data_IF_267260778237
#
_entry.id   IF_267260778237
#
_cell.length_a   1.000
_cell.length_b   1.000
_cell.length_c   1.000
_cell.angle_alpha   90.00
_cell.angle_beta   90.00
_cell.angle_gamma   90.00
#
_symmetry.space_group_name_H-M   'P 1'
#
loop_
_entity.id
_entity.type
_entity.pdbx_description
1 polymer ?
#
# COMPACT_ATOMS: atom_id res chain seq x y z
N UNK A 1 31.99 61.97 7.12
CA UNK A 1 31.74 60.60 6.06
C UNK A 1 30.36 60.23 5.79
N UNK A 2 30.11 60.76 4.67
CA UNK A 2 28.53 60.62 4.13
C UNK A 2 27.96 59.31 3.95
N UNK A 3 26.54 58.60 4.11
CA UNK A 3 26.20 57.16 4.10
C UNK A 3 26.18 57.19 2.52
N UNK A 4 26.51 55.64 2.26
CA UNK A 4 26.24 55.29 0.90
C UNK A 4 25.24 55.05 0.68
N UNK A 5 24.71 54.83 -0.95
CA UNK A 5 23.18 54.95 -1.34
C UNK A 5 22.74 53.59 -1.46
N UNK A 6 21.61 53.34 -0.60
CA UNK A 6 21.14 52.09 -1.39
C UNK A 6 20.70 51.41 -2.98
N UNK A 7 21.40 49.94 -3.26
CA UNK A 7 21.20 49.41 -4.36
C UNK A 7 19.78 48.75 -4.46
N UNK A 8 18.87 48.92 -5.75
CA UNK A 8 17.85 49.07 -6.07
C UNK A 8 17.69 47.46 -6.61
N UNK A 9 16.18 46.80 -5.85
CA UNK A 9 15.69 45.35 -6.18
C UNK A 9 15.98 45.40 -7.64
N UNK A 10 16.22 43.87 -7.92
CA UNK A 10 15.95 43.30 -10.06
C UNK A 10 14.61 43.22 -9.83
N UNK A 11 13.75 43.62 -10.52
CA UNK A 11 12.48 43.64 -10.95
C UNK A 11 12.31 42.36 -12.06
N UNK A 12 11.49 41.55 -12.22
CA UNK A 12 10.95 40.44 -12.97
C UNK A 12 10.28 41.05 -14.02
N UNK A 13 10.61 40.72 -15.65
CA UNK A 13 9.73 41.26 -16.24
C UNK A 13 9.03 39.81 -16.56
N UNK A 14 7.14 40.12 -16.69
CA UNK A 14 6.18 39.52 -17.19
C UNK A 14 6.41 39.44 -18.66
N UNK A 15 5.93 37.79 -19.22
CA UNK A 15 5.61 37.89 -20.34
C UNK A 15 6.45 37.50 -21.66
N UNK A 16 6.81 35.87 -22.02
CA UNK A 16 7.42 36.14 -23.73
C UNK A 16 6.65 36.33 -24.86
N UNK A 17 6.93 36.85 -26.00
CA UNK A 17 6.49 36.78 -27.33
C UNK A 17 7.05 35.63 -28.01
N UNK A 18 6.00 35.97 -29.10
CA UNK A 18 5.71 34.62 -29.80
C UNK A 18 6.93 34.28 -31.06
N UNK A 19 6.26 32.86 -31.71
CA UNK A 19 6.46 32.02 -32.71
C UNK A 19 7.41 32.90 -34.07
N UNK A 20 8.65 32.59 -34.65
CA UNK A 20 8.56 31.55 -36.10
C UNK A 20 9.87 31.16 -36.48
N UNK A 21 9.84 30.64 -37.31
CA UNK A 21 10.75 29.74 -38.27
C UNK A 21 11.64 28.80 -37.78
N UNK A 22 11.39 27.31 -38.35
CA UNK A 22 12.02 27.47 -39.75
C UNK A 22 11.74 25.78 -40.15
N UNK A 23 11.14 25.21 -40.93
CA UNK A 23 10.53 24.43 -42.22
C UNK A 23 11.66 22.75 -42.63
N UNK A 24 11.34 21.78 -41.99
CA UNK A 24 11.46 20.56 -42.95
C UNK A 24 11.17 19.25 -43.04
N UNK A 25 10.48 19.18 -44.24
CA UNK A 25 10.29 17.71 -44.86
C UNK A 25 9.12 17.65 -44.79
N UNK A 26 8.19 17.77 -45.75
CA UNK A 26 7.50 17.41 -46.66
C UNK A 26 8.14 16.12 -47.04
N UNK A 27 7.08 15.30 -47.51
CA UNK A 27 7.39 14.57 -48.51
C UNK A 27 8.01 13.12 -48.36
N UNK A 28 6.95 12.29 -47.77
CA UNK A 28 6.60 11.00 -48.95
C UNK A 28 5.54 10.16 -48.73
N UNK A 29 4.71 9.52 -49.43
CA UNK A 29 3.26 9.28 -49.30
C UNK A 29 3.39 7.34 -49.68
N UNK A 30 2.77 7.02 -48.52
CA UNK A 30 2.57 5.56 -48.57
C UNK A 30 1.61 5.04 -48.86
N UNK A 31 0.92 3.94 -49.85
CA UNK A 31 -0.44 3.46 -50.21
C UNK A 31 -0.99 2.53 -49.15
N UNK A 32 -2.43 2.38 -49.21
CA UNK A 32 -3.40 1.93 -48.69
C UNK A 32 -3.34 0.40 -48.08
N UNK A 33 -3.12 0.09 -46.49
CA UNK A 33 -3.12 -0.90 -46.73
C UNK A 33 -4.50 -2.07 -46.42
N UNK A 34 -4.34 -3.10 -46.83
CA UNK A 34 -5.63 -3.71 -46.84
C UNK A 34 -5.88 -4.65 -45.85
N UNK A 35 -6.52 -5.39 -45.62
CA UNK A 35 -7.40 -5.92 -44.17
C UNK A 35 -6.33 -7.08 -43.70
N UNK A 36 -6.32 -7.16 -42.42
CA UNK A 36 -5.04 -7.85 -41.56
C UNK A 36 -5.17 -9.44 -41.50
N UNK A 37 -4.32 -9.87 -41.61
CA UNK A 37 -4.22 -11.75 -41.34
C UNK A 37 -4.43 -11.81 -40.66
N UNK A 38 -5.54 -12.63 -39.96
CA UNK A 38 -5.61 -13.61 -38.89
C UNK A 38 -4.26 -14.52 -38.53
N UNK A 39 -4.06 -14.64 -37.57
CA UNK A 39 -2.84 -15.42 -36.92
C UNK A 39 -2.96 -16.62 -37.03
N UNK A 40 -1.49 -17.27 -36.89
CA UNK A 40 -1.82 -18.57 -36.74
C UNK A 40 -2.05 -19.44 -34.59
N UNK A 41 -2.93 -20.24 -34.88
CA UNK A 41 -2.99 -21.02 -34.05
C UNK A 41 -2.70 -22.02 -33.80
N UNK A 42 -1.84 -21.65 -32.17
CA UNK A 42 -1.10 -22.38 -31.09
C UNK A 42 -1.36 -23.59 -30.84
N UNK A 43 -0.66 -24.98 -31.64
CA UNK A 43 -0.59 -26.54 -31.62
C UNK A 43 0.29 -26.63 -30.10
N UNK A 44 -0.40 -26.87 -29.17
CA UNK A 44 0.27 -27.05 -28.26
C UNK A 44 0.80 -29.06 -28.54
N UNK A 45 1.86 -29.31 -28.79
CA UNK A 45 2.51 -30.08 -28.66
C UNK A 45 3.02 -30.60 -27.55
N UNK A 46 2.92 -31.94 -27.12
CA UNK A 46 3.44 -32.78 -25.98
C UNK A 46 4.81 -33.06 -26.44
N UNK A 47 5.58 -33.52 -25.42
CA UNK A 47 6.58 -34.57 -25.31
C UNK A 47 6.06 -36.13 -25.29
N UNK A 48 6.29 -36.80 -26.26
CA UNK A 48 5.96 -38.54 -26.48
C UNK A 48 6.82 -39.17 -24.84
N UNK A 49 6.36 -39.68 -24.00
CA UNK A 49 6.90 -40.82 -23.55
C UNK A 49 7.12 -40.95 -22.07
N UNK A 50 6.39 -41.92 -21.43
CA UNK A 50 6.93 -42.91 -20.38
C UNK A 50 5.24 -43.28 -19.70
N UNK A 51 5.38 -44.92 -19.22
CA UNK A 51 4.20 -45.64 -19.75
C UNK A 51 3.18 -45.55 -18.81
N UNK A 52 2.03 -45.58 -18.99
CA UNK A 52 0.52 -45.98 -17.98
C UNK A 52 0.72 -47.56 -18.40
N UNK A 53 0.88 -47.67 -16.57
CA UNK A 53 0.53 -49.07 -16.46
C UNK A 53 -0.91 -49.46 -15.29
N UNK A 54 -1.25 -50.42 -15.38
CA UNK A 54 -2.48 -50.70 -15.91
C UNK A 54 -3.39 -51.18 -14.32
N UNK A 55 -4.47 -50.28 -14.54
CA UNK A 55 -5.90 -51.06 -13.28
C UNK A 55 -5.82 -52.59 -13.39
N UNK A 56 -5.52 -52.92 -12.50
CA UNK A 56 -5.35 -54.27 -11.57
C UNK A 56 -6.72 -54.34 -10.62
N UNK A 57 -7.98 -54.66 -11.06
CA UNK A 57 -9.25 -55.43 -10.39
C UNK A 57 -8.75 -56.33 -9.36
N UNK A 58 -8.34 -56.39 -8.50
CA UNK A 58 -9.20 -57.63 -7.15
C UNK A 58 -10.27 -57.72 -6.02
N UNK A 59 -11.34 -57.90 -7.02
CA UNK A 59 -12.61 -58.31 -6.10
C UNK A 59 -11.92 -59.39 -4.85
N UNK A 60 -12.58 -59.25 -3.98
CA UNK A 60 -12.29 -60.21 -2.79
C UNK A 60 -13.65 -59.99 -1.81
N UNK A 61 -14.84 -60.11 -1.98
CA UNK A 61 -16.18 -60.34 -1.52
C UNK A 61 -15.92 -61.90 -0.63
N UNK A 62 -15.78 -61.69 1.19
CA UNK A 62 -16.84 -62.46 1.38
C UNK A 62 -17.67 -62.73 2.71
N UNK A 63 -18.48 -62.54 2.54
CA UNK A 63 -19.25 -62.35 4.34
C UNK A 63 -18.96 -63.53 5.38
N UNK A 64 -19.10 -63.50 6.26
CA UNK A 64 -20.42 -63.98 7.28
C UNK A 64 -20.01 -65.06 8.44
N UNK A 65 -20.05 -64.80 9.61
CA UNK A 65 -19.82 -64.93 10.88
C UNK A 65 -19.30 -64.86 12.06
N UNK A 66 -19.31 -64.65 13.14
CA UNK A 66 -20.39 -65.28 14.19
C UNK A 66 -21.24 -64.07 15.19
N UNK A 67 -22.22 -64.89 15.66
CA UNK A 67 -23.16 -64.43 16.94
C UNK A 67 -22.44 -65.34 17.89
N UNK A 68 -22.19 -64.84 19.08
CA UNK A 68 -22.55 -65.25 20.81
C UNK A 68 -22.31 -64.52 21.58
N UNK A 69 -22.62 -64.11 22.60
CA UNK A 69 -24.01 -64.39 23.43
C UNK A 69 -24.15 -63.22 24.54
N UNK A 70 -25.49 -63.17 24.87
CA UNK A 70 -25.46 -62.63 25.95
C UNK A 70 -27.10 -61.84 26.46
N UNK A 71 -27.95 -62.81 26.67
CA UNK A 71 -29.13 -62.39 26.84
C UNK A 71 -29.39 -62.01 28.96
N UNK A 72 -29.54 -60.98 29.18
CA UNK A 72 -29.38 -61.04 30.48
C UNK A 72 -30.67 -59.77 31.11
N UNK A 73 -31.58 -60.03 31.51
CA UNK A 73 -32.98 -59.06 32.09
C UNK A 73 -32.27 -58.66 33.27
N UNK A 74 -32.46 -57.56 33.94
CA UNK A 74 -33.51 -57.31 35.18
C UNK A 74 -33.99 -55.86 35.26
N UNK A 75 -34.55 -55.39 35.74
CA UNK A 75 -35.74 -54.26 35.97
C UNK A 75 -34.99 -53.61 37.13
N UNK A 76 -35.10 -51.99 37.17
CA UNK A 76 -36.41 -51.45 37.89
C UNK A 76 -35.58 -49.54 37.93
N UNK A 77 -36.65 -49.22 37.94
CA UNK A 77 -36.95 -47.96 38.53
C UNK A 77 -35.58 -46.94 38.62
N UNK A 78 -36.37 -45.55 38.51
CA UNK A 78 -35.56 -44.29 39.08
C UNK A 78 -35.84 -42.61 38.12
N UNK A 79 -36.73 -42.02 38.32
CA UNK A 79 -36.99 -40.60 38.08
C UNK A 79 -35.99 -39.92 37.40
N UNK A 80 -35.49 -39.36 36.73
CA UNK A 80 -34.39 -37.68 36.19
C UNK A 80 -34.46 -37.50 35.25
N UNK A 81 -35.43 -35.89 34.82
CA UNK A 81 -35.41 -35.55 33.42
C UNK A 81 -34.20 -35.30 33.14
N UNK A 82 -33.74 -35.14 31.92
CA UNK A 82 -32.81 -34.23 30.96
C UNK A 82 -33.16 -33.67 30.04
N UNK A 83 -33.48 -32.37 29.55
CA UNK A 83 -33.42 -31.46 28.56
C UNK A 83 -32.64 -31.81 27.19
N UNK A 84 -33.01 -31.38 26.13
CA UNK A 84 -32.57 -31.63 25.07
C UNK A 84 -31.24 -30.70 24.95
N UNK A 85 -30.30 -31.73 24.87
CA UNK A 85 -28.80 -31.04 24.07
C UNK A 85 -28.72 -30.77 22.91
N UNK A 86 -29.20 -29.51 22.48
CA UNK A 86 -28.52 -28.94 21.44
C UNK A 86 -27.44 -28.90 21.12
N UNK A 87 -26.49 -29.52 19.88
CA UNK A 87 -25.00 -29.51 20.02
C UNK A 87 -25.04 -28.16 19.63
N UNK A 88 -23.77 -27.44 20.42
CA UNK A 88 -23.42 -26.69 20.20
C UNK A 88 -22.23 -27.24 19.56
N UNK A 89 -21.62 -25.99 17.99
CA UNK A 89 -20.78 -26.61 17.21
C UNK A 89 -19.53 -26.15 17.63
N UNK A 90 -18.49 -26.18 18.11
CA UNK A 90 -17.30 -26.01 18.47
C UNK A 90 -16.54 -24.94 17.62
N UNK A 91 -17.10 -23.60 17.46
CA UNK A 91 -16.20 -22.82 16.87
C UNK A 91 -14.92 -22.66 17.53
N UNK A 92 -13.27 -22.83 16.59
CA UNK A 92 -12.33 -23.10 16.89
C UNK A 92 -12.18 -21.28 17.94
N UNK A 93 -11.14 -21.99 18.65
CA UNK A 93 -10.46 -21.08 19.79
C UNK A 93 -9.61 -20.02 19.14
N UNK A 94 -10.06 -18.34 19.22
CA UNK A 94 -9.24 -17.31 19.01
C UNK A 94 -7.55 -17.48 19.99
N UNK A 95 -6.36 -17.40 19.26
CA UNK A 95 -5.22 -17.15 19.57
C UNK A 95 -5.06 -15.99 20.34
N UNK A 96 -4.99 -16.21 21.66
CA UNK A 96 -4.41 -15.00 22.43
C UNK A 96 -5.09 -13.99 23.35
N UNK A 97 -5.75 -14.55 23.98
CA UNK A 97 -5.73 -13.64 25.58
C UNK A 97 -5.71 -12.12 25.71
N UNK A 98 -5.93 -11.22 24.98
CA UNK A 98 -6.84 -9.35 24.64
C UNK A 98 -7.74 -9.25 24.81
N UNK A 99 -8.36 -9.42 26.11
CA UNK A 99 -9.60 -9.02 26.78
C UNK A 99 -9.62 -8.00 27.90
N UNK A 100 -9.44 -6.68 27.21
CA UNK A 100 -9.77 -5.76 28.37
C UNK A 100 -8.68 -4.30 28.37
N UNK A 101 -8.17 -4.49 27.23
CA UNK A 101 -7.58 -3.17 27.69
C UNK A 101 -7.82 -1.69 27.29
N UNK A 102 -7.88 -0.79 28.27
CA UNK A 102 -8.87 0.49 28.63
C UNK A 102 -8.59 1.12 27.03
N UNK A 103 -9.47 1.77 26.54
CA UNK A 103 -9.41 2.25 25.25
C UNK A 103 -8.04 3.71 25.39
N UNK A 104 -7.92 4.39 26.65
CA UNK A 104 -6.75 4.99 26.89
C UNK A 104 -5.15 4.16 26.68
N UNK A 105 -4.88 3.52 26.50
CA UNK A 105 -3.76 2.69 26.21
C UNK A 105 -3.32 2.08 24.56
N UNK A 106 -3.99 2.51 23.50
CA UNK A 106 -3.84 2.13 22.00
C UNK A 106 -2.50 2.64 22.10
N UNK A 107 -1.51 1.62 21.33
CA UNK A 107 -0.43 2.43 20.00
C UNK A 107 -0.82 1.98 18.70
N UNK A 108 -0.56 3.60 18.17
CA UNK A 108 -0.59 3.29 16.62
C UNK A 108 0.89 3.24 16.47
N UNK A 109 1.16 2.33 15.23
CA UNK A 109 2.41 2.10 14.13
C UNK A 109 1.98 2.92 12.55
N UNK A 110 2.64 3.66 12.77
CA UNK A 110 2.42 4.40 11.38
C UNK A 110 3.52 4.67 10.55
N UNK A 111 3.41 3.46 9.16
CA UNK A 111 4.65 3.53 8.30
C UNK A 111 4.15 4.57 7.09
N UNK A 112 5.96 5.16 7.32
CA UNK A 112 6.00 6.43 6.34
C UNK A 112 7.25 5.96 5.16
N UNK A 113 6.99 6.45 4.50
CA UNK A 113 8.17 6.12 3.13
C UNK A 113 8.31 7.34 2.78
N UNK A 114 9.88 7.29 2.51
CA UNK A 114 10.85 8.27 1.32
C UNK A 114 10.50 7.85 0.28
N UNK A 115 9.82 9.12 -0.95
CA UNK A 115 9.65 8.80 -2.01
C UNK A 115 10.05 10.20 -3.43
N UNK A 116 10.59 10.29 -4.11
CA UNK A 116 10.91 11.31 -4.92
C UNK A 116 9.59 12.30 -4.87
N UNK A 117 9.88 13.68 -5.05
CA UNK A 117 9.00 14.72 -4.40
C UNK A 117 7.77 14.66 -5.76
N UNK A 118 6.71 14.70 -5.36
CA UNK A 118 5.51 14.98 -6.21
C UNK A 118 5.66 15.44 -7.12
N UNK A 119 6.42 17.16 -6.97
CA UNK A 119 6.31 18.37 -8.21
C UNK A 119 7.49 17.90 -8.80
N UNK A 120 8.26 16.66 -8.75
CA UNK A 120 9.56 16.50 -9.60
C UNK A 120 9.41 16.07 -10.90
N UNK A 121 9.63 16.34 -12.11
CA UNK A 121 8.96 15.25 -13.45
C UNK A 121 10.02 14.33 -13.31
N UNK A 122 9.61 12.98 -12.98
CA UNK A 122 10.79 11.64 -12.99
C UNK A 122 11.35 11.64 -14.19
N UNK A 123 12.78 11.16 -14.50
CA UNK A 123 13.49 10.79 -15.57
C UNK A 123 13.61 9.19 -16.21
N UNK A 124 12.95 8.21 -16.23
CA UNK A 124 14.34 7.35 -16.78
C UNK A 124 15.40 7.37 -17.27
N UNK A 125 16.09 6.45 -16.17
CA UNK A 125 17.96 6.33 -16.86
C UNK A 125 17.94 5.80 -18.13
N UNK A 126 18.52 6.13 -19.30
CA UNK A 126 19.14 5.50 -20.51
C UNK A 126 19.76 4.13 -20.17
N UNK A 127 19.81 3.26 -19.66
CA UNK A 127 19.90 2.22 -19.38
C UNK A 127 18.55 1.33 -19.08
N UNK A 128 17.67 1.56 -19.15
CA UNK A 128 16.52 1.51 -18.68
C UNK A 128 16.30 0.78 -17.74
N UNK A 129 17.26 0.78 -16.49
CA UNK A 129 16.88 -0.05 -15.26
C UNK A 129 16.68 0.65 -14.31
N UNK A 130 15.28 2.00 -14.33
CA UNK A 130 15.17 2.60 -13.33
C UNK A 130 14.59 4.06 -13.50
N UNK A 131 14.12 4.86 -12.73
CA UNK A 131 14.65 6.38 -12.39
C UNK A 131 15.62 6.82 -11.96
N UNK A 132 15.79 8.04 -12.12
CA UNK A 132 16.79 8.98 -11.54
C UNK A 132 16.49 9.26 -10.22
N UNK A 133 17.08 9.07 -8.86
CA UNK A 133 17.36 9.08 -7.94
C UNK A 133 18.39 10.08 -7.46
N UNK A 134 19.68 10.12 -8.22
CA UNK A 134 20.39 10.95 -7.62
C UNK A 134 20.61 11.90 -7.98
N UNK A 135 20.79 13.08 -6.82
CA UNK A 135 20.53 14.63 -7.02
C UNK A 135 19.07 14.83 -7.54
N UNK A 136 18.15 14.42 -6.66
CA UNK A 136 16.29 14.80 -6.86
C UNK A 136 15.93 15.15 -5.79
N UNK A 137 15.06 15.83 -5.53
CA UNK A 137 14.48 16.04 -4.27
C UNK A 137 13.51 14.98 -3.98
N UNK A 138 13.68 14.17 -2.79
CA UNK A 138 12.73 13.67 -1.93
C UNK A 138 11.70 14.37 -1.11
N UNK A 139 11.25 13.49 -0.91
CA UNK A 139 9.72 14.26 0.59
C UNK A 139 9.41 12.47 0.79
N UNK A 140 8.58 13.13 2.35
CA UNK A 140 7.94 11.97 2.64
C UNK A 140 6.93 11.98 2.10
N UNK A 141 6.02 10.55 1.46
CA UNK A 141 5.12 10.10 1.01
C UNK A 141 3.77 10.58 1.15
N UNK A 142 2.69 11.53 0.33
CA UNK A 142 1.98 12.40 0.90
C UNK A 142 0.60 12.00 1.67
N UNK A 143 0.35 10.54 1.20
CA UNK A 143 -0.31 9.86 1.71
C UNK A 143 0.43 9.09 3.06
N UNK A 144 1.38 9.29 3.55
CA UNK A 144 2.04 8.88 4.59
C UNK A 144 1.90 10.26 5.46
N UNK A 145 1.90 11.40 5.37
CA UNK A 145 1.78 12.56 5.69
C UNK A 145 0.30 12.46 6.30
N UNK A 146 -0.55 12.08 6.03
CA UNK A 146 -2.04 11.57 6.06
C UNK A 146 -2.24 10.66 7.17
N UNK A 147 -1.54 9.52 7.10
CA UNK A 147 -1.63 8.52 8.09
C UNK A 147 -0.85 9.04 9.02
N UNK A 148 0.14 9.61 9.02
CA UNK A 148 0.48 10.11 10.27
C UNK A 148 -0.29 11.58 11.21
N UNK A 149 -1.01 12.71 10.37
CA UNK A 149 -1.66 13.46 10.71
C UNK A 149 -2.90 13.15 11.25
N UNK A 150 -3.50 11.65 11.25
CA UNK A 150 -4.11 11.07 12.22
C UNK A 150 -4.10 10.65 13.11
N UNK A 151 -3.13 10.00 13.19
CA UNK A 151 -2.50 9.39 14.61
C UNK A 151 -2.08 10.65 15.57
N UNK A 152 -1.69 11.38 15.21
CA UNK A 152 -1.77 12.85 15.98
C UNK A 152 -3.08 13.11 16.27
N UNK A 153 -3.85 13.42 15.19
CA UNK A 153 -5.44 13.86 15.87
C UNK A 153 -6.05 12.64 16.71
N UNK A 154 -6.33 11.38 16.50
CA UNK A 154 -5.97 10.40 17.46
C UNK A 154 -5.48 10.87 18.79
N UNK A 155 -4.46 11.35 18.70
CA UNK A 155 -3.13 11.35 20.36
C UNK A 155 -4.05 12.24 20.83
N UNK A 156 -4.37 13.59 19.66
CA UNK A 156 -4.98 14.75 20.72
C UNK A 156 -6.19 14.84 21.43
N UNK A 157 -6.76 13.81 20.82
CA UNK A 157 -8.13 13.14 21.69
C UNK A 157 -8.23 12.45 22.84
N UNK A 158 -7.24 11.81 23.06
CA UNK A 158 -6.59 11.18 23.78
C UNK A 158 -6.71 9.32 23.72
N UNK A 159 -7.17 8.87 22.15
CA UNK A 159 -7.88 7.98 21.63
C UNK A 159 -6.30 7.02 21.56
N UNK A 160 -5.06 7.80 21.49
CA UNK A 160 -3.98 7.00 21.45
C UNK A 160 -2.79 7.41 22.21
N UNK A 161 -2.34 6.69 22.81
CA UNK A 161 -1.65 7.09 24.21
C UNK A 161 0.11 7.21 23.29
N UNK A 162 0.97 6.18 22.39
CA UNK A 162 1.52 6.57 21.93
C UNK A 162 2.01 5.81 20.07
N UNK A 163 2.44 6.89 19.75
CA UNK A 163 2.77 6.70 17.85
C UNK A 163 4.50 6.48 17.97
N UNK A 164 4.06 5.44 17.03
CA UNK A 164 5.16 4.77 16.55
C UNK A 164 5.31 5.14 14.93
N UNK A 165 6.33 5.70 14.68
CA UNK A 165 6.49 6.19 13.01
C UNK A 165 7.57 5.10 12.76
N UNK A 166 7.33 4.46 11.48
CA UNK A 166 8.58 3.42 10.91
C UNK A 166 8.71 3.45 9.50
N UNK A 167 9.92 3.49 9.05
CA UNK A 167 10.62 3.47 7.70
C UNK A 167 11.37 2.67 7.81
N UNK A 168 10.79 1.37 6.55
CA UNK A 168 11.94 0.79 5.75
C UNK A 168 12.82 1.17 4.62
N UNK A 169 14.20 0.77 4.32
CA UNK A 169 14.91 1.62 3.96
C UNK A 169 16.51 1.60 3.75
N UNK A 170 17.23 2.77 3.11
CA UNK A 170 18.45 2.95 3.46
C UNK A 170 18.70 3.71 3.88
N UNK A 171 20.00 4.48 4.61
CA UNK A 171 19.87 5.39 5.73
C UNK A 171 18.99 6.85 5.84
N UNK A 172 18.76 7.29 4.44
CA UNK A 172 18.32 8.23 4.28
C UNK A 172 16.71 8.49 4.24
N UNK A 173 16.20 7.02 4.92
CA UNK A 173 15.01 7.22 5.69
C UNK A 173 14.92 7.63 7.00
N UNK A 174 16.05 7.94 7.65
CA UNK A 174 15.92 8.83 8.49
C UNK A 174 15.67 10.18 8.64
N UNK A 175 15.34 10.57 8.28
CA UNK A 175 15.00 11.76 7.81
C UNK A 175 13.79 12.12 7.61
N UNK A 176 13.27 11.18 6.73
CA UNK A 176 11.34 11.13 6.76
C UNK A 176 10.89 10.89 8.39
N UNK A 177 11.97 9.78 9.24
CA UNK A 177 11.10 9.88 10.34
C UNK A 177 11.53 10.65 11.24
N UNK A 178 12.50 11.43 10.90
CA UNK A 178 12.09 13.20 11.88
C UNK A 178 11.34 13.65 11.18
N UNK A 179 11.17 13.78 10.57
CA UNK A 179 9.73 14.82 10.01
C UNK A 179 8.42 14.23 10.61
N UNK A 180 8.42 13.05 10.71
CA UNK A 180 7.16 12.50 11.55
C UNK A 180 7.05 12.53 12.80
N UNK A 181 8.13 12.41 13.38
CA UNK A 181 8.79 13.23 14.38
C UNK A 181 8.76 14.36 14.92
N UNK A 182 8.53 15.40 13.95
CA UNK A 182 8.46 16.97 14.20
C UNK A 182 6.90 17.46 13.54
N UNK A 183 5.59 16.42 13.20
CA UNK A 183 4.42 16.34 12.71
C UNK A 183 3.86 16.03 14.34
N UNK A 184 4.50 15.32 15.11
CA UNK A 184 3.12 14.40 16.39
C UNK A 184 3.91 13.23 16.83
N UNK A 185 4.45 12.55 16.37
CA UNK A 185 5.09 11.01 16.48
C UNK A 185 6.28 11.13 17.51
N UNK A 186 5.99 9.62 18.63
CA UNK A 186 6.91 9.99 19.74
C UNK A 186 8.19 9.62 19.52
N UNK A 187 8.24 8.04 18.66
CA UNK A 187 9.54 7.56 18.25
C UNK A 187 9.65 7.36 16.78
N UNK A 188 10.92 6.80 16.74
CA UNK A 188 11.02 6.55 15.42
C UNK A 188 11.35 5.14 15.71
N UNK A 189 11.00 4.23 14.39
CA UNK A 189 12.16 2.98 13.98
C UNK A 189 12.34 2.96 12.55
N UNK A 190 13.31 3.16 12.24
CA UNK A 190 14.20 2.69 10.97
C UNK A 190 14.81 0.88 10.92
N UNK A 191 13.96 0.97 9.64
CA UNK A 191 14.43 -0.58 9.70
C UNK A 191 15.15 -0.43 8.38
N UNK A 192 16.48 -0.82 8.75
CA UNK A 192 17.62 -0.72 7.91
C UNK A 192 18.10 -1.49 6.59
N UNK A 193 17.82 -0.97 5.37
CA UNK A 193 17.84 -1.98 4.42
C UNK A 193 18.63 -1.14 3.60
N UNK A 194 20.23 -2.23 2.92
CA UNK A 194 21.33 -1.34 2.29
C UNK A 194 21.09 -0.53 0.98
N UNK A 195 21.28 0.02 0.06
CA UNK A 195 20.89 1.02 -0.68
C UNK A 195 21.01 -0.02 -1.83
N UNK A 196 21.53 -1.36 -2.34
CA UNK A 196 21.40 -1.94 -3.01
C UNK A 196 20.46 -3.08 -2.70
N UNK A 197 19.57 -3.41 -2.19
CA UNK A 197 18.84 -4.15 -1.82
C UNK A 197 17.47 -3.20 -1.34
N UNK A 198 17.20 -2.45 -1.13
CA UNK A 198 16.54 -0.90 -1.00
C UNK A 198 15.90 -1.07 -2.13
N UNK A 199 16.07 -1.50 -3.90
CA UNK A 199 15.88 -1.07 -5.37
C UNK A 199 14.59 -2.86 -5.01
N UNK A 200 15.07 -3.44 -4.55
CA UNK A 200 14.34 -4.61 -4.52
C UNK A 200 13.14 -4.53 -3.34
N UNK A 201 13.12 -3.76 -2.06
CA UNK A 201 12.46 -3.85 -1.51
C UNK A 201 10.73 -3.84 -2.17
N UNK A 202 10.27 -4.45 -2.02
CA UNK A 202 8.51 -4.67 -2.72
C UNK A 202 7.39 -4.74 -1.21
N UNK A 203 6.46 -4.51 -1.68
CA UNK A 203 5.27 -4.60 -0.61
C UNK A 203 4.96 -5.91 0.31
N UNK A 204 5.68 -7.33 0.28
CA UNK A 204 5.44 -8.58 0.49
C UNK A 204 6.53 -8.18 1.87
N UNK A 205 7.66 -7.53 1.78
CA UNK A 205 8.87 -7.64 2.87
C UNK A 205 8.71 -6.73 3.53
N UNK A 206 8.04 -5.42 3.18
CA UNK A 206 7.58 -4.51 4.30
C UNK A 206 6.36 -4.91 5.01
N UNK A 207 5.63 -5.76 4.29
CA UNK A 207 4.33 -6.00 5.21
C UNK A 207 5.00 -7.41 6.24
N UNK A 208 5.96 -8.11 6.34
CA UNK A 208 6.55 -9.33 6.94
C UNK A 208 7.05 -8.33 7.95
N UNK A 209 8.01 -7.06 7.64
CA UNK A 209 8.39 -6.61 8.90
C UNK A 209 7.46 -5.85 9.92
N UNK A 210 6.34 -4.98 9.06
CA UNK A 210 5.56 -4.44 9.66
C UNK A 210 4.34 -5.82 10.71
N UNK A 211 4.40 -6.46 10.15
CA UNK A 211 3.69 -7.27 11.14
C UNK A 211 4.43 -7.73 12.27
N UNK A 212 5.61 -7.86 11.84
CA UNK A 212 6.82 -8.22 13.41
C UNK A 212 6.70 -7.17 14.24
N UNK A 213 6.81 -6.38 13.48
CA UNK A 213 6.87 -5.00 14.43
C UNK A 213 5.84 -4.57 15.45
N UNK A 214 4.76 -4.98 14.55
CA UNK A 214 3.22 -4.78 15.37
C UNK A 214 2.93 -5.56 16.37
N UNK A 215 4.08 -6.61 16.26
CA UNK A 215 3.67 -8.02 17.27
C UNK A 215 4.68 -7.95 18.52
N UNK A 216 6.01 -7.27 18.35
CA UNK A 216 6.78 -6.79 18.94
C UNK A 216 6.89 -5.46 20.12
N UNK A 217 6.07 -4.64 19.46
CA UNK A 217 5.79 -3.50 19.98
C UNK A 217 3.97 -3.25 20.49
N UNK A 218 3.22 -4.84 20.34
CA UNK A 218 1.91 -4.71 20.96
C UNK A 218 1.38 -3.59 20.37
N UNK A 219 1.15 -3.09 18.85
CA UNK A 219 0.50 -2.07 18.60
C UNK A 219 -1.37 -2.64 18.41
N UNK A 220 -2.10 -1.51 18.62
CA UNK A 220 -3.58 -2.20 18.41
C UNK A 220 -3.84 -1.51 16.77
N UNK A 221 -3.40 -0.22 16.49
CA UNK A 221 -3.81 0.56 15.12
C UNK A 221 -2.50 0.27 14.06
N UNK A 222 -2.45 0.23 13.02
CA UNK A 222 -1.39 0.15 11.93
C UNK A 222 -2.13 1.01 10.96
N UNK A 223 -1.33 2.53 11.05
CA UNK A 223 -2.08 3.71 9.98
C UNK A 223 -1.12 3.50 8.49
N UNK A 224 -1.41 3.47 7.28
CA UNK A 224 -0.85 3.01 6.51
C UNK A 224 -0.76 4.54 5.27
N UNK A 225 -0.10 4.51 4.27
CA UNK A 225 -0.42 5.39 3.20
C UNK A 225 -1.37 4.41 2.45
N UNK A 226 -2.55 5.12 1.57
CA UNK A 226 -3.31 4.28 0.32
C UNK A 226 -2.66 3.91 -0.54
N UNK A 227 -2.58 2.24 -0.81
CA UNK A 227 -2.85 1.52 -2.11
C UNK A 227 -3.88 0.50 -1.66
N UNK A 228 -5.61 1.29 -1.94
CA UNK A 228 -6.30 -0.14 -1.69
C UNK A 228 -7.28 0.28 -1.01
N UNK A 229 -7.18 0.46 0.11
CA UNK A 229 -8.48 0.59 1.31
C UNK A 229 -9.56 1.70 1.25
N UNK A 230 -8.78 2.92 1.11
CA UNK A 230 -9.37 4.52 0.47
C UNK A 230 -10.29 5.14 1.97
N UNK A 231 -9.19 5.06 3.25
CA UNK A 231 -10.09 5.61 4.09
C UNK A 231 -10.48 7.01 3.90
N UNK A 232 -11.62 7.53 3.96
CA UNK A 232 -11.95 9.41 3.79
C UNK A 232 -12.20 9.51 5.25
N UNK A 233 -12.81 8.72 6.37
CA UNK A 233 -12.74 8.68 7.64
C UNK A 233 -12.81 7.47 8.70
N UNK A 234 -12.05 8.35 9.91
CA UNK A 234 -11.56 7.51 10.91
C UNK A 234 -12.47 7.64 12.51
N UNK A 235 -13.40 6.55 12.91
CA UNK A 235 -13.48 7.15 14.41
C UNK A 235 -13.44 5.88 15.31
N UNK A 236 -12.83 6.23 16.68
CA UNK A 236 -12.72 4.77 17.48
C UNK A 236 -13.57 4.89 18.08
N UNK A 237 -14.58 3.94 18.57
CA UNK A 237 -15.59 3.44 18.78
C UNK A 237 -15.23 2.19 20.40
N UNK A 238 -14.50 2.41 21.24
CA UNK A 238 -14.63 1.40 22.12
C UNK A 238 -13.40 0.04 21.42
N UNK A 239 -13.66 -0.62 21.56
CA UNK A 239 -13.03 -2.03 20.95
C UNK A 239 -13.26 -1.92 19.13
N UNK A 240 -13.43 -1.26 18.52
CA UNK A 240 -14.05 -1.07 17.39
C UNK A 240 -13.58 0.63 16.60
N UNK A 241 -13.26 0.14 15.47
CA UNK A 241 -13.14 1.30 14.47
C UNK A 241 -14.30 1.56 13.63
N UNK A 242 -14.51 2.53 13.22
CA UNK A 242 -15.57 3.14 12.13
C UNK A 242 -14.72 3.47 11.45
N UNK A 243 -14.65 2.80 9.94
CA UNK A 243 -14.46 3.56 9.02
C UNK A 243 -14.81 3.82 7.74
N UNK A 244 -15.37 5.07 7.01
CA UNK A 244 -16.22 5.44 5.91
C UNK A 244 -14.69 5.34 4.87
N UNK A 245 -14.98 4.59 3.76
CA UNK A 245 -14.53 4.47 2.42
C UNK A 245 -14.86 4.69 1.34
N UNK A 246 -13.68 5.42 0.69
CA UNK A 246 -13.95 5.68 -0.67
C UNK A 246 -14.27 4.39 -1.71
N UNK A 247 -15.09 4.46 -2.25
CA UNK A 247 -15.63 3.45 -3.78
C UNK A 247 -16.05 4.33 -4.68
N UNK A 248 -15.63 3.47 -5.73
CA UNK A 248 -16.19 4.39 -7.18
C UNK A 248 -17.73 5.15 -6.92
N UNK A 249 -18.39 4.00 -6.44
CA UNK A 249 -19.72 4.52 -6.72
C UNK A 249 -20.25 5.71 -5.18
N UNK A 250 -19.46 5.88 -4.73
CA UNK A 250 -19.94 6.70 -3.64
C UNK A 250 -18.84 6.44 -2.24
N UNK A 251 -19.40 6.00 -0.85
CA UNK A 251 -19.02 6.01 0.22
C UNK A 251 -19.93 4.88 0.90
N UNK A 252 -18.60 3.71 1.64
CA UNK A 252 -19.00 2.63 2.05
C UNK A 252 -18.26 2.33 3.74
N UNK A 253 -19.19 2.68 4.64
CA UNK A 253 -19.00 2.49 5.95
C UNK A 253 -19.03 0.82 6.61
N UNK A 254 -17.45 0.64 6.86
CA UNK A 254 -17.18 -0.77 7.82
C UNK A 254 -16.96 -0.67 9.30
N UNK A 255 -17.41 -1.40 10.23
CA UNK A 255 -16.80 -1.40 11.79
C UNK A 255 -15.70 -2.55 11.61
N UNK A 256 -14.58 -2.34 11.92
CA UNK A 256 -13.56 -3.27 12.27
C UNK A 256 -13.46 -3.50 13.66
N UNK A 257 -12.87 -4.29 14.23
CA UNK A 257 -12.60 -4.80 15.40
C UNK A 257 -11.22 -4.70 15.47
N UNK A 258 -10.80 -4.31 16.49
CA UNK A 258 -9.42 -4.03 17.18
C UNK A 258 -8.57 -5.37 17.38
N UNK A 259 -7.12 -5.47 17.28
CA UNK A 259 -6.58 -4.61 16.60
C UNK A 259 -6.73 -4.67 15.05
N UNK A 260 -6.64 -3.39 14.38
CA UNK A 260 -7.13 -2.98 12.63
C UNK A 260 -5.63 -2.53 11.85
N UNK A 261 -5.91 -2.81 10.74
CA UNK A 261 -4.89 -1.78 9.63
C UNK A 261 -5.73 -0.89 9.08
N UNK A 262 -5.27 0.07 8.41
CA UNK A 262 -6.23 1.38 8.19
C UNK A 262 -5.66 1.91 6.65
N UNK A 263 -5.47 2.03 5.54
CA UNK A 263 -5.02 2.81 4.39
C UNK A 263 -5.59 4.43 4.45
N UNK A 264 -4.52 5.39 4.89
CA UNK A 264 -5.53 6.52 4.35
C UNK A 264 -5.53 7.06 3.21
N UNK A 265 -6.63 7.91 2.67
CA UNK A 265 -6.98 8.68 1.76
C UNK A 265 -6.72 9.80 1.95
N UNK A 266 -6.53 10.26 0.63
CA UNK A 266 -6.09 11.75 0.07
C UNK A 266 -7.09 12.82 1.30
N UNK A 267 -8.61 12.10 1.02
CA UNK A 267 -9.49 13.33 1.82
C UNK A 267 -10.03 12.97 3.46
N UNK A 268 -9.06 12.17 3.75
CA UNK A 268 -8.62 11.90 5.39
C UNK A 268 -8.99 13.09 6.16
N UNK A 269 -7.45 13.62 5.50
CA UNK A 269 -7.42 14.96 6.60
C UNK A 269 -6.38 15.90 5.70
N UNK A 270 -6.09 16.83 6.41
CA UNK A 270 -4.97 17.63 5.64
C UNK A 270 -3.57 17.89 6.67
N UNK A 271 -2.89 17.38 6.60
CA UNK A 271 -1.55 17.28 7.42
C UNK A 271 -0.98 18.93 7.80
N UNK A 272 -0.69 18.37 8.71
CA UNK A 272 -0.13 20.07 9.55
C UNK A 272 1.35 20.29 9.32
N UNK A 273 2.09 21.06 8.79
CA UNK A 273 3.32 21.84 8.95
C UNK A 273 3.90 21.74 10.52
N UNK A 274 5.61 20.73 10.26
CA UNK A 274 5.95 21.29 11.26
C UNK A 274 6.80 22.16 11.78
N UNK A 275 5.93 22.85 12.62
CA UNK A 275 6.70 24.00 13.51
C UNK A 275 8.09 24.14 13.82
N UNK A 276 9.07 24.91 13.25
CA UNK A 276 10.67 24.98 13.69
C UNK A 276 11.01 24.50 15.18
N UNK A 277 10.19 24.82 16.14
CA UNK A 277 10.16 24.36 17.68
C UNK A 277 10.53 22.72 17.48
N UNK A 278 9.46 22.04 16.83
CA UNK A 278 9.19 20.91 17.17
C UNK A 278 9.97 20.02 16.13
N UNK A 279 10.66 20.85 14.67
CA UNK A 279 11.33 20.02 14.21
C UNK A 279 13.00 20.09 15.44
N UNK A 280 13.70 20.81 15.90
CA UNK A 280 14.36 20.93 16.75
C UNK A 280 14.57 19.82 17.96
N UNK A 281 13.03 19.72 18.33
CA UNK A 281 12.45 18.57 19.34
C UNK A 281 12.81 17.14 19.00
N UNK A 282 12.79 17.31 17.50
CA UNK A 282 12.67 16.51 16.79
C UNK A 282 13.92 15.73 16.18
N UNK A 283 14.96 16.38 16.88
CA UNK A 283 16.19 16.21 16.56
C UNK A 283 16.49 15.36 17.86
N UNK A 284 16.02 15.47 19.05
CA UNK A 284 16.68 15.02 20.20
C UNK A 284 15.87 13.71 20.39
N UNK A 285 14.67 13.44 19.47
CA UNK A 285 14.14 12.08 19.84
C UNK A 285 14.74 10.96 19.66
N UNK A 286 14.72 9.62 20.23
CA UNK A 286 15.31 8.16 20.00
C UNK A 286 14.59 7.98 18.36
N UNK A 287 15.94 7.73 17.13
CA UNK A 287 15.38 6.34 16.81
C UNK A 287 16.05 5.11 16.55
N UNK A 288 15.11 4.49 16.79
CA UNK A 288 15.75 3.06 17.08
C UNK A 288 15.90 2.65 15.62
N UNK A 289 17.54 1.94 15.41
CA UNK A 289 17.82 1.09 13.65
C UNK A 289 18.23 -0.26 14.28
N UNK A 290 17.30 -0.94 13.67
CA UNK A 290 17.28 -2.51 13.34
C UNK A 290 17.42 -2.88 11.88
N UNK A 291 18.00 -4.11 12.00
CA UNK A 291 18.33 -4.51 10.58
C UNK A 291 16.54 -5.38 10.37
N UNK A 292 16.70 -5.69 9.26
CA UNK A 292 15.53 -6.50 8.36
C UNK A 292 15.83 -8.20 9.27
N UNK A 293 17.36 -8.55 9.29
CA UNK A 293 17.58 -9.75 9.79
C UNK A 293 17.16 -10.05 10.95
N UNK A 294 17.06 -8.97 11.67
CA UNK A 294 17.10 -9.15 13.65
C UNK A 294 15.35 -9.42 14.03
N UNK A 295 15.17 -8.91 12.82
CA UNK A 295 13.07 -9.24 12.99
C UNK A 295 12.70 -10.93 12.54
N UNK A 296 13.69 -11.87 11.73
CA UNK A 296 14.12 -12.68 11.41
C UNK A 296 12.35 -12.75 9.66
N UNK A 297 12.89 -11.73 9.36
CA UNK A 297 12.12 -11.62 8.07
C UNK A 297 13.44 -11.62 6.85
N UNK A 298 13.21 -12.63 5.97
CA UNK A 298 13.22 -12.44 4.61
C UNK A 298 12.94 -11.90 3.57
N UNK A 299 14.09 -11.33 3.26
CA UNK A 299 13.75 -10.21 1.97
C UNK A 299 13.59 -10.93 0.48
N UNK A 300 14.09 -12.04 0.60
CA UNK A 300 14.08 -12.55 -1.11
C UNK A 300 13.27 -12.09 -1.38
N UNK A 301 13.15 -11.63 -2.81
CA UNK A 301 11.94 -11.23 -3.84
C UNK A 301 11.90 -12.05 -4.79
N UNK A 302 10.59 -12.92 -5.02
CA UNK A 302 10.26 -13.36 -6.60
C UNK A 302 10.19 -12.40 -7.67
N UNK A 303 10.47 -11.47 -7.30
CA UNK A 303 9.75 -10.01 -8.72
C UNK A 303 11.12 -9.82 -9.20
N UNK A 304 11.27 -10.00 -10.40
CA UNK A 304 12.31 -8.83 -11.06
C UNK A 304 11.69 -7.79 -12.11
N UNK A 305 12.29 -6.76 -12.02
CA UNK A 305 11.93 -5.92 -13.25
C UNK A 305 13.20 -5.86 -13.87
N UNK A 306 12.17 -5.78 -15.43
CA UNK A 306 13.11 -6.49 -16.48
C UNK A 306 13.67 -5.44 -17.31
N UNK A 307 12.63 -4.35 -17.33
CA UNK A 307 12.81 -2.72 -18.14
C UNK A 307 11.83 -1.96 -17.50
N UNK A 308 12.18 -0.60 -17.08
CA UNK A 308 11.68 0.24 -17.38
C UNK A 308 11.86 1.43 -18.19
N UNK A 309 10.96 2.04 -18.64
CA UNK A 309 10.46 2.84 -20.00
C UNK A 309 9.72 4.09 -20.06
N UNK A 310 9.95 4.94 -21.15
CA UNK A 310 8.73 6.42 -20.81
C UNK A 310 7.73 5.99 -21.21
N UNK A 311 6.20 6.24 -20.76
CA UNK A 311 5.07 5.74 -21.23
C UNK A 311 5.18 6.62 -23.06
N UNK A 312 4.70 6.12 -24.21
CA UNK A 312 4.46 6.61 -25.20
C UNK A 312 3.95 8.30 -25.29
N UNK A 313 5.03 8.60 -25.94
CA UNK A 313 5.01 10.22 -26.72
C UNK A 313 3.73 10.54 -27.13
N UNK A 314 2.86 11.22 -26.01
CA UNK A 314 1.64 11.42 -26.70
C UNK A 314 2.07 12.58 -28.63
N UNK A 315 1.50 12.33 -29.65
CA UNK A 315 1.48 13.10 -30.53
C UNK A 315 0.64 14.73 -30.56
N UNK A 316 1.29 15.50 -30.85
CA UNK A 316 0.62 16.62 -30.72
C UNK A 316 -0.60 17.34 -30.86
N UNK A 317 -0.90 17.77 -29.93
CA UNK A 317 -2.91 18.06 -30.29
C UNK A 317 -2.69 19.51 -31.03
N UNK A 318 -4.04 19.67 -32.04
CA UNK A 318 -4.41 20.77 -32.41
C UNK A 318 -5.38 21.71 -31.49
N UNK A 319 -5.21 23.19 -31.62
CA UNK A 319 -5.95 24.20 -31.04
C UNK A 319 -6.97 24.52 -31.82
N UNK A 320 -7.65 24.64 -31.36
CA UNK A 320 -9.18 25.54 -32.36
C UNK A 320 -8.96 26.36 -31.88
N UNK A 321 -10.35 27.51 -32.71
CA UNK A 321 -10.35 28.86 -32.22
C UNK A 321 -12.31 28.81 -31.85
N UNK A 322 -13.00 28.26 -32.47
CA UNK A 322 -14.21 28.30 -32.28
C UNK A 322 -14.71 26.55 -31.58
N UNK A 323 -15.62 26.79 -31.28
CA UNK A 323 -16.44 25.60 -30.55
C UNK A 323 -16.93 24.60 -31.57
N UNK A 324 -17.40 25.16 -32.77
CA UNK A 324 -17.89 24.84 -33.81
C UNK A 324 -17.05 23.94 -34.51
N UNK A 325 -15.76 24.14 -34.75
CA UNK A 325 -14.60 23.58 -35.47
C UNK A 325 -14.18 22.47 -34.58
N UNK A 326 -14.25 22.63 -32.95
CA UNK A 326 -14.14 21.82 -32.11
C UNK A 326 -15.13 20.37 -32.24
N UNK A 327 -16.21 20.72 -32.61
CA UNK A 327 -17.48 19.48 -32.51
C UNK A 327 -17.25 18.94 -34.03
N UNK A 328 -17.01 19.50 -34.85
CA UNK A 328 -16.71 19.37 -36.43
C UNK A 328 -15.62 18.40 -36.22
N UNK A 329 -14.24 18.73 -35.63
CA UNK A 329 -12.63 17.82 -35.62
C UNK A 329 -13.80 16.67 -34.71
N UNK A 330 -14.26 16.94 -33.90
CA UNK A 330 -14.39 15.68 -32.90
C UNK A 330 -15.79 14.72 -33.51
N UNK A 331 -16.76 15.09 -34.25
CA UNK A 331 -17.54 13.99 -35.03
C UNK A 331 -16.77 13.43 -36.09
N UNK A 332 -15.51 13.92 -37.36
CA UNK A 332 -14.60 13.63 -38.07
C UNK A 332 -14.17 12.48 -37.36
N UNK A 333 -13.52 12.29 -36.02
CA UNK A 333 -12.68 11.33 -35.53
C UNK A 333 -13.65 10.27 -34.58
N UNK A 334 -14.92 10.42 -34.64
CA UNK A 334 -16.20 9.41 -33.84
C UNK A 334 -16.16 9.71 -32.57
N UNK A 335 -15.70 10.72 -31.95
CA UNK A 335 -15.68 10.71 -30.64
C UNK A 335 -17.11 11.37 -29.83
N UNK A 336 -17.67 11.59 -31.05
CA UNK A 336 -19.00 12.36 -30.75
C UNK A 336 -20.00 12.60 -32.16
#
# INVERSE_FOLDING_TARGET
MRPAPARPFPQFPATPPSQSSCPFFSGFRLPPQGPLPTGPRLLVTLPPGLPIGPLSGRGGGRRSGWLTGGAGRRRRGGQGGRGERSGKQKVSSDPAGRRGRKMAELRALVAVKRVIDFAVKIRVKPDKTGVVTDGVKHSMNPFCEIAVEEAVRLKEKKLVKEIIAVSCGPAQCQETIRTALAMGADRGIHVEVPAAEANHLGPLQVARVLAKLAEKEKVDLVLLGKQGTFASQVTLEGDKIKVEREIDGGLETLRLKLPAVVTADLRLNEPRYATLPNIMKAKKKKIEVIKAGDLGVDLTSKLSVISVEDPPQRTAGVKVETTEDLVAKLKEIGRI
#
